data_IF_435072042893
#
_entry.id   IF_435072042893
#
_cell.length_a   1.000
_cell.length_b   1.000
_cell.length_c   1.000
_cell.angle_alpha   90.00
_cell.angle_beta   90.00
_cell.angle_gamma   90.00
#
_symmetry.space_group_name_H-M   'P 1'
#
loop_
_entity.id
_entity.type
_entity.pdbx_description
1 polymer ?
#
# COMPACT_ATOMS: atom_id res chain seq x y z
N UNK A 1 -42.13 27.66 -5.05
CA UNK A 1 -42.19 26.49 -4.56
C UNK A 1 -40.82 26.11 -5.77
N UNK A 2 -39.63 25.35 -5.34
CA UNK A 2 -38.85 24.56 -6.00
C UNK A 2 -37.14 25.02 -5.48
N UNK A 3 -37.12 23.87 -4.64
CA UNK A 3 -35.99 23.82 -3.62
C UNK A 3 -35.31 23.15 -4.75
N UNK A 4 -34.47 23.24 -5.54
CA UNK A 4 -33.23 22.90 -6.18
C UNK A 4 -32.13 21.99 -5.39
N UNK A 5 -32.63 20.60 -5.46
CA UNK A 5 -32.02 19.69 -4.93
C UNK A 5 -30.76 19.82 -5.05
N UNK A 6 -29.30 19.96 -4.64
CA UNK A 6 -28.35 20.15 -4.73
C UNK A 6 -27.98 18.25 -4.55
N UNK A 7 -27.93 17.55 -5.88
CA UNK A 7 -27.32 16.05 -6.04
C UNK A 7 -25.96 16.52 -5.10
N UNK A 8 -25.93 15.74 -3.78
CA UNK A 8 -24.61 15.77 -3.23
C UNK A 8 -23.51 14.59 -4.42
N UNK A 9 -22.47 14.81 -4.91
CA UNK A 9 -21.56 13.63 -5.48
C UNK A 9 -21.14 12.29 -4.74
N UNK A 10 -22.14 11.86 -4.48
CA UNK A 10 -21.74 10.49 -3.70
C UNK A 10 -19.87 9.76 -4.40
N UNK A 11 -19.36 10.85 -4.25
CA UNK A 11 -18.07 9.90 -4.50
C UNK A 11 -17.71 8.96 -3.67
N UNK A 12 -18.07 7.83 -3.89
CA UNK A 12 -17.21 6.56 -3.10
C UNK A 12 -15.38 7.08 -2.84
N UNK A 13 -15.59 7.56 -1.88
CA UNK A 13 -14.47 7.78 -1.15
C UNK A 13 -13.29 6.64 -1.65
N UNK A 14 -12.30 5.84 -1.96
CA UNK A 14 -11.09 4.90 -1.82
C UNK A 14 -10.60 5.44 -0.76
N UNK A 15 -10.01 4.10 -0.08
CA UNK A 15 -9.53 4.75 1.35
C UNK A 15 -8.12 5.25 1.00
N UNK A 16 -7.20 5.17 0.11
CA UNK A 16 -6.12 6.46 -0.27
C UNK A 16 -6.25 6.45 -1.97
N UNK A 17 -6.48 7.23 -2.47
CA UNK A 17 -6.02 7.17 -3.65
C UNK A 17 -5.16 6.42 -4.59
N UNK A 18 -4.88 5.94 -5.72
CA UNK A 18 -3.97 5.72 -6.50
C UNK A 18 -3.11 6.87 -7.50
N UNK A 19 -2.75 8.02 -6.47
CA UNK A 19 -2.06 9.27 -6.96
C UNK A 19 -0.96 9.74 -5.93
N UNK A 20 0.19 10.25 -6.25
CA UNK A 20 0.85 10.91 -5.33
C UNK A 20 -0.01 12.35 -4.95
N UNK A 21 -0.58 13.45 -5.82
CA UNK A 21 -0.88 14.33 -5.58
C UNK A 21 -2.10 14.35 -4.08
N UNK A 22 -2.81 13.05 -4.00
CA UNK A 22 -3.77 11.99 -3.27
C UNK A 22 -3.03 12.34 -1.71
N UNK A 23 -1.75 12.68 -1.41
CA UNK A 23 -1.07 12.14 -0.24
C UNK A 23 -1.84 12.72 1.01
N UNK A 24 -1.68 14.34 1.11
CA UNK A 24 -2.06 15.00 1.80
C UNK A 24 -3.98 14.87 1.75
N UNK A 25 -4.65 13.69 1.16
CA UNK A 25 -5.90 13.40 1.27
C UNK A 25 -5.91 11.70 1.77
N UNK A 26 -7.51 11.31 2.04
CA UNK A 26 -7.66 10.11 2.03
C UNK A 26 -7.41 10.16 3.50
N UNK A 27 -6.91 8.38 3.73
CA UNK A 27 -6.39 7.73 4.90
C UNK A 27 -5.14 8.35 6.12
N UNK A 28 -4.14 8.64 4.72
CA UNK A 28 -2.76 9.28 4.91
C UNK A 28 -2.89 10.33 5.27
N UNK A 29 -3.80 11.74 4.78
CA UNK A 29 -3.77 12.83 4.74
C UNK A 29 -4.72 12.76 5.89
N UNK A 30 -5.80 12.86 6.31
CA UNK A 30 -6.66 12.35 7.94
C UNK A 30 -5.46 11.91 8.88
N UNK A 31 -4.94 10.84 8.81
CA UNK A 31 -4.11 10.29 9.83
C UNK A 31 -2.88 11.81 10.05
N UNK A 32 -1.89 12.34 8.78
CA UNK A 32 -1.43 13.47 9.05
C UNK A 32 -2.06 14.50 9.28
N UNK A 33 -3.53 14.80 9.50
CA UNK A 33 -4.00 15.95 9.70
C UNK A 33 -4.28 17.15 8.70
N UNK A 34 -3.77 16.68 7.30
CA UNK A 34 -3.19 17.11 6.27
C UNK A 34 -1.99 17.73 5.69
N UNK A 35 -1.44 17.62 7.01
CA UNK A 35 0.26 17.74 6.81
C UNK A 35 1.03 17.09 5.73
N UNK A 36 1.98 17.24 4.87
CA UNK A 36 2.74 16.34 4.14
C UNK A 36 3.05 15.01 5.02
N UNK A 37 3.21 13.66 4.02
CA UNK A 37 3.80 12.48 5.11
C UNK A 37 4.77 13.02 4.86
N UNK A 38 5.61 12.28 6.51
CA UNK A 38 7.06 12.39 6.73
C UNK A 38 7.50 11.23 6.18
N UNK A 39 9.12 11.05 6.55
CA UNK A 39 9.62 10.00 5.68
C UNK A 39 9.43 8.70 6.38
N UNK A 40 9.16 8.55 7.06
CA UNK A 40 8.39 7.08 7.97
C UNK A 40 7.27 7.30 7.61
N UNK A 41 6.15 7.56 7.33
CA UNK A 41 5.06 7.33 7.34
C UNK A 41 4.97 6.41 6.11
N UNK A 42 3.72 5.43 6.24
CA UNK A 42 2.88 4.95 5.33
C UNK A 42 2.58 5.45 4.08
N UNK A 43 2.91 4.48 2.51
CA UNK A 43 2.57 4.97 1.67
C UNK A 43 1.28 4.08 1.34
N UNK A 44 0.54 4.20 0.21
CA UNK A 44 -0.56 3.91 -0.31
C UNK A 44 -0.77 2.07 -0.38
N UNK A 45 0.53 1.36 -0.38
CA UNK A 45 -0.02 -0.18 -0.32
C UNK A 45 -0.09 -0.14 0.99
N UNK A 46 0.46 0.16 2.30
CA UNK A 46 0.41 0.18 3.67
C UNK A 46 -0.98 0.94 3.70
N UNK A 47 -1.88 1.85 3.33
CA UNK A 47 -3.45 2.68 3.46
C UNK A 47 -3.90 1.57 2.99
N UNK A 48 -3.72 0.68 1.80
CA UNK A 48 -4.98 -0.04 0.83
C UNK A 48 -5.03 -1.21 2.29
N UNK A 49 -3.77 -1.97 2.63
CA UNK A 49 -3.28 -3.11 3.88
C UNK A 49 -4.60 -2.61 4.52
N UNK A 50 -4.19 -1.40 5.21
CA UNK A 50 -5.25 -0.94 6.39
C UNK A 50 -6.66 -0.98 6.41
N UNK A 51 -7.15 -0.47 5.21
CA UNK A 51 -8.37 -0.76 4.63
C UNK A 51 -8.64 -1.90 4.77
N UNK A 52 -8.24 -2.90 3.93
CA UNK A 52 -8.32 -5.09 4.34
C UNK A 52 -8.41 -4.70 5.41
N UNK A 53 -7.81 -4.56 6.53
CA UNK A 53 -8.33 -4.76 7.98
C UNK A 53 -9.63 -4.54 8.61
N UNK A 54 -9.88 -2.90 8.28
CA UNK A 54 -11.04 -2.36 8.29
C UNK A 54 -12.32 -2.82 8.09
N UNK A 55 -11.66 -4.05 6.42
CA UNK A 55 -13.22 -4.56 6.22
C UNK A 55 -13.32 -5.85 7.00
N UNK A 56 -12.12 -6.32 7.44
CA UNK A 56 -12.18 -7.61 8.39
C UNK A 56 -12.35 -7.07 9.51
N UNK A 57 -12.86 -6.23 10.22
CA UNK A 57 -13.33 -5.58 11.59
C UNK A 57 -14.32 -5.43 11.32
N UNK A 58 -15.14 -5.38 10.34
CA UNK A 58 -17.00 -5.42 10.07
C UNK A 58 -17.00 -6.93 10.05
N UNK A 59 -16.92 -7.75 8.83
CA UNK A 59 -16.66 -9.01 8.57
C UNK A 59 -16.72 -10.09 10.28
N UNK A 60 -15.79 -9.65 10.84
CA UNK A 60 -15.99 -10.22 12.29
C UNK A 60 -17.12 -10.38 13.62
N UNK A 61 -17.73 -9.10 12.72
CA UNK A 61 -19.28 -8.69 13.48
C UNK A 61 -20.60 -8.88 12.44
N UNK A 62 -20.08 -10.29 11.22
CA UNK A 62 -21.49 -10.57 10.52
C UNK A 62 -21.62 -11.62 10.72
N UNK A 63 -22.87 -12.07 11.47
CA UNK A 63 -23.16 -13.56 11.72
C UNK A 63 -23.43 -14.41 10.60
N UNK A 64 -23.40 -13.94 9.75
CA UNK A 64 -23.47 -14.82 8.28
C UNK A 64 -21.58 -14.95 7.59
N UNK A 65 -21.02 -14.60 8.20
CA UNK A 65 -19.66 -14.50 8.24
C UNK A 65 -18.67 -15.67 8.75
N UNK A 66 -17.70 -16.54 8.52
CA UNK A 66 -16.84 -17.06 9.31
C UNK A 66 -15.68 -16.79 9.39
N UNK A 67 -15.34 -15.70 10.48
CA UNK A 67 -14.39 -14.39 10.19
C UNK A 67 -12.90 -14.94 10.35
N UNK A 68 -12.74 -16.57 10.73
CA UNK A 68 -11.34 -16.81 10.80
C UNK A 68 -11.46 -17.67 9.57
N UNK A 69 -11.67 -17.85 8.60
CA UNK A 69 -11.99 -17.98 7.09
C UNK A 69 -11.99 -17.03 5.89
N UNK A 70 -11.60 -15.73 6.60
CA UNK A 70 -11.65 -15.06 5.50
C UNK A 70 -10.20 -14.39 4.62
N UNK A 71 -10.12 -14.89 3.39
CA UNK A 71 -9.01 -14.41 2.31
C UNK A 71 -9.18 -13.34 1.60
N UNK A 72 -7.49 -12.45 1.48
CA UNK A 72 -7.38 -11.68 0.68
C UNK A 72 -7.13 -11.85 -0.46
N UNK A 73 -7.09 -10.86 -1.69
CA UNK A 73 -7.08 -11.04 -3.11
C UNK A 73 -6.73 -9.79 -3.82
N UNK A 74 -5.34 -9.53 -4.42
CA UNK A 74 -5.19 -8.47 -5.29
C UNK A 74 -4.54 -8.75 -6.78
N UNK A 75 -4.60 -8.01 -7.22
CA UNK A 75 -4.21 -8.52 -8.86
C UNK A 75 -2.97 -7.26 -8.73
N UNK A 76 -1.56 -7.55 -9.49
CA UNK A 76 -0.76 -6.26 -9.66
C UNK A 76 -0.23 -5.00 -8.50
N UNK A 77 -0.69 -3.96 -8.62
CA UNK A 77 -0.54 -2.71 -7.16
C UNK A 77 -1.52 -3.12 -6.05
N UNK A 78 -2.56 -4.18 -6.59
CA UNK A 78 -3.22 -4.16 -5.35
C UNK A 78 -2.61 -5.93 -4.92
N UNK A 79 -2.27 -6.49 -5.91
CA UNK A 79 -1.15 -7.64 -5.39
C UNK A 79 -0.23 -7.47 -4.06
N UNK A 80 0.16 -6.21 -4.56
CA UNK A 80 1.15 -5.85 -3.73
C UNK A 80 0.79 -5.63 -2.32
N UNK A 81 -0.42 -4.52 -1.82
CA UNK A 81 -1.15 -4.26 -1.28
C UNK A 81 -1.67 -5.59 -0.27
N UNK A 82 -2.38 -6.38 -0.99
CA UNK A 82 -2.94 -7.54 -0.35
C UNK A 82 -1.63 -8.28 0.22
N UNK A 83 -0.49 -8.30 -0.64
CA UNK A 83 0.67 -9.42 0.40
C UNK A 83 1.15 -8.39 1.79
N UNK A 84 1.43 -7.38 1.75
CA UNK A 84 1.32 -6.06 2.94
C UNK A 84 0.50 -6.31 3.85
N UNK A 85 -1.04 -6.53 3.45
CA UNK A 85 -2.33 -6.65 4.78
C UNK A 85 -2.09 -8.08 5.12
N UNK A 86 -1.75 -9.16 4.80
CA UNK A 86 -1.25 -10.20 5.01
C UNK A 86 -0.11 -10.36 6.16
N UNK A 87 0.83 -9.30 5.64
CA UNK A 87 2.21 -9.81 6.74
C UNK A 87 1.74 -8.57 7.56
N UNK A 88 0.97 -7.99 7.82
CA UNK A 88 0.68 -6.91 8.76
C UNK A 88 -0.63 -7.17 9.74
N UNK A 89 -1.37 -8.51 8.92
CA UNK A 89 -2.65 -8.83 9.93
C UNK A 89 -2.98 -10.82 9.77
N UNK A 90 -2.33 -10.86 10.70
CA UNK A 90 -2.61 -12.49 10.89
C UNK A 90 -4.05 -13.11 10.99
N UNK A 91 -4.77 -11.98 10.58
CA UNK A 91 -6.38 -12.48 10.79
C UNK A 91 -6.78 -12.71 9.56
N UNK A 92 -6.12 -12.69 8.07
CA UNK A 92 -6.56 -12.94 7.00
C UNK A 92 -5.88 -14.71 6.75
N UNK A 93 -6.70 -15.87 6.48
CA UNK A 93 -6.58 -16.98 6.45
C UNK A 93 -5.88 -17.04 5.66
N UNK A 94 -5.86 -16.62 4.32
CA UNK A 94 -5.40 -17.00 3.04
C UNK A 94 -5.05 -16.06 2.65
N UNK A 95 -4.02 -16.11 1.60
CA UNK A 95 -3.95 -14.75 0.27
C UNK A 95 -3.63 -15.35 -1.38
N UNK A 96 -4.43 -14.51 -2.22
CA UNK A 96 -4.18 -14.97 -3.50
C UNK A 96 -3.50 -13.48 -4.28
N UNK A 97 -2.12 -13.45 -4.42
CA UNK A 97 -1.20 -12.44 -4.49
C UNK A 97 -1.07 -12.66 -6.28
N UNK A 98 -1.84 -12.24 -6.88
CA UNK A 98 -1.79 -11.87 -8.53
C UNK A 98 -0.46 -10.95 -8.85
N UNK A 99 0.28 -11.34 -9.78
CA UNK A 99 1.08 -10.88 -10.41
C UNK A 99 1.86 -9.26 -9.52
N UNK A 100 1.70 -9.28 -8.70
CA UNK A 100 2.43 -8.38 -7.58
C UNK A 100 3.54 -8.10 -7.89
N UNK A 101 4.42 -8.29 -8.68
CA UNK A 101 5.88 -7.99 -9.36
C UNK A 101 6.56 -6.93 -7.83
N UNK A 102 7.57 -6.17 -8.91
CA UNK A 102 8.54 -5.70 -7.81
C UNK A 102 7.84 -4.78 -6.63
N UNK A 103 8.36 -4.49 -5.29
CA UNK A 103 7.58 -4.23 -4.24
C UNK A 103 6.35 -4.76 -3.56
N UNK A 104 6.40 -6.10 -4.23
CA UNK A 104 5.59 -7.62 -3.93
C UNK A 104 6.27 -8.75 -3.45
N UNK A 105 5.92 -9.75 -4.39
CA UNK A 105 6.38 -10.96 -4.47
C UNK A 105 7.72 -11.41 -5.20
N UNK A 106 8.25 -10.29 -6.19
CA UNK A 106 9.61 -10.40 -6.99
C UNK A 106 10.17 -9.78 -6.02
N UNK A 107 11.66 -10.40 -5.73
CA UNK A 107 12.84 -10.55 -5.04
C UNK A 107 12.81 -8.47 -5.38
N UNK A 108 13.51 -7.95 -4.76
CA UNK A 108 13.51 -6.34 -4.86
C UNK A 108 15.21 -6.32 -5.54
N UNK A 109 15.96 -7.27 -5.01
CA UNK A 109 17.51 -7.49 -5.58
C UNK A 109 17.53 -8.11 -7.37
N UNK A 110 16.29 -8.59 -7.60
CA UNK A 110 16.52 -9.45 -8.53
C UNK A 110 16.27 -8.25 -9.91
N UNK A 111 17.32 -7.69 -10.80
CA UNK A 111 17.21 -7.14 -11.45
C UNK A 111 17.10 -7.80 -13.13
N UNK A 112 15.29 -7.56 -13.39
CA UNK A 112 14.75 -8.21 -14.63
C UNK A 112 13.64 -7.48 -14.55
N UNK A 113 13.00 -6.87 -15.33
CA UNK A 113 11.51 -5.96 -15.34
C UNK A 113 11.31 -4.75 -14.75
N UNK A 114 10.49 -4.25 -13.93
CA UNK A 114 10.38 -3.15 -13.23
C UNK A 114 11.62 -3.18 -12.02
N UNK A 115 12.03 -2.16 -11.38
CA UNK A 115 13.06 -2.09 -10.77
C UNK A 115 12.81 -1.14 -9.68
N UNK A 116 13.43 -1.63 -8.27
CA UNK A 116 13.58 -0.11 -7.14
C UNK A 116 13.40 0.95 -7.44
N UNK A 117 14.05 1.64 -8.51
CA UNK A 117 14.02 2.87 -9.15
C UNK A 117 12.49 3.45 -9.91
N UNK A 118 11.92 2.26 -10.42
CA UNK A 118 10.41 2.39 -10.87
C UNK A 118 9.25 2.81 -9.70
N UNK A 119 9.37 2.13 -8.45
CA UNK A 119 9.02 2.27 -7.25
C UNK A 119 9.01 3.89 -6.72
N UNK A 120 10.46 3.75 -6.42
CA UNK A 120 10.89 5.39 -5.76
C UNK A 120 11.22 6.70 -7.32
N UNK A 121 10.22 6.34 -8.19
CA UNK A 121 10.03 7.12 -9.50
C UNK A 121 8.77 7.75 -9.24
N UNK A 122 8.49 9.36 -9.72
CA UNK A 122 7.34 10.13 -10.00
C UNK A 122 6.03 9.29 -10.64
N UNK A 123 4.97 8.57 -10.01
CA UNK A 123 4.20 7.89 -10.47
C UNK A 123 3.88 6.64 -9.68
N UNK A 124 4.82 6.68 -8.87
CA UNK A 124 5.08 4.84 -7.84
C UNK A 124 5.44 4.96 -6.34
N UNK A 125 6.19 6.35 -6.44
CA UNK A 125 6.85 6.61 -5.17
C UNK A 125 5.46 7.12 -4.28
N UNK A 126 4.36 7.34 -4.41
CA UNK A 126 3.18 7.33 -3.48
C UNK A 126 2.72 5.90 -2.75
N UNK A 127 3.28 4.85 -3.29
CA UNK A 127 3.19 3.28 -3.06
C UNK A 127 4.14 3.04 -1.79
N UNK A 128 4.83 3.57 -1.50
CA UNK A 128 5.94 3.56 -0.75
C UNK A 128 6.04 4.32 0.47
N UNK A 129 6.61 3.91 1.69
CA UNK A 129 7.33 4.86 2.24
C UNK A 129 8.11 5.58 1.83
N UNK A 130 8.26 7.14 2.31
CA UNK A 130 9.13 8.28 1.82
C UNK A 130 10.47 7.78 1.94
N UNK A 131 11.12 6.94 2.79
CA UNK A 131 12.36 6.49 3.61
C UNK A 131 12.15 5.74 2.27
N UNK A 132 11.49 4.93 1.19
CA UNK A 132 12.09 3.78 0.26
C UNK A 132 12.66 4.83 -0.90
N UNK A 133 12.15 5.46 -1.06
CA UNK A 133 12.91 6.51 -2.01
C UNK A 133 14.76 6.41 -2.09
N UNK A 134 15.33 6.68 -0.49
CA UNK A 134 16.93 6.26 -0.27
C UNK A 134 17.23 5.32 -1.44
N UNK A 135 16.63 4.16 -1.59
CA UNK A 135 17.25 2.83 -2.18
C UNK A 135 17.10 2.90 -3.65
N UNK A 136 16.78 4.18 -4.21
CA UNK A 136 16.84 4.44 -5.58
C UNK A 136 18.15 5.87 -6.14
N UNK A 137 18.53 6.09 -4.97
CA UNK A 137 19.50 7.94 -4.48
C UNK A 137 20.83 7.90 -5.22
N UNK A 138 21.26 8.78 -6.17
CA UNK A 138 22.22 8.90 -6.61
C UNK A 138 23.10 9.36 -5.59
N UNK A 139 22.75 10.01 -4.71
CA UNK A 139 23.30 10.75 -3.71
C UNK A 139 22.53 10.73 -2.58
N UNK A 140 22.91 9.89 -1.64
CA UNK A 140 22.40 9.84 -0.03
C UNK A 140 22.98 9.88 1.00
N UNK A 141 22.93 10.17 2.63
CA UNK A 141 24.32 10.01 3.54
C UNK A 141 24.83 8.96 3.26
N UNK A 142 24.87 7.73 2.53
CA UNK A 142 25.77 7.03 2.56
C UNK A 142 25.94 6.77 1.21
N UNK A 143 26.36 7.70 0.31
CA UNK A 143 26.72 7.40 -0.87
C UNK A 143 25.27 6.92 -2.04
N UNK A 144 25.69 6.33 -3.36
CA UNK A 144 24.71 5.89 -3.94
C UNK A 144 24.53 4.72 -3.63
N UNK A 145 22.77 4.61 -2.97
CA UNK A 145 22.33 3.53 -2.86
C UNK A 145 21.31 2.77 -3.70
N UNK A 146 21.39 1.60 -4.01
CA UNK A 146 20.61 0.19 -4.77
C UNK A 146 19.70 -0.48 -4.00
N UNK A 147 18.87 -1.10 -4.96
CA UNK A 147 18.33 -2.70 -4.77
C UNK A 147 18.96 -3.31 -3.46
N UNK A 148 20.43 -3.51 -3.81
CA UNK A 148 21.21 -4.41 -2.90
C UNK A 148 21.18 -3.91 -1.43
N UNK A 149 21.14 -2.75 -1.28
CA UNK A 149 21.74 -1.74 -0.11
C UNK A 149 19.81 -1.65 0.96
N UNK A 150 18.62 -2.13 0.48
CA UNK A 150 17.86 -2.96 0.87
C UNK A 150 18.00 -3.86 2.18
N UNK A 151 17.30 -3.61 3.49
CA UNK A 151 17.98 -4.24 4.57
C UNK A 151 17.39 -5.74 4.74
N UNK A 152 16.16 -5.65 3.78
CA UNK A 152 15.32 -7.03 3.36
C UNK A 152 15.14 -7.01 2.36
N UNK A 153 14.20 -8.51 1.57
CA UNK A 153 13.90 -8.35 0.48
C UNK A 153 12.47 -9.26 0.68
N UNK A 154 11.64 -9.42 -0.79
CA UNK A 154 10.40 -9.99 -0.69
C UNK A 154 10.30 -11.18 0.19
N UNK A 155 11.04 -12.32 -0.02
CA UNK A 155 10.62 -13.10 0.36
C UNK A 155 10.81 -13.24 2.38
N UNK A 156 11.29 -12.65 2.72
CA UNK A 156 10.91 -12.02 4.33
C UNK A 156 9.95 -11.76 4.83
N UNK A 157 8.96 -10.45 3.86
CA UNK A 157 8.23 -10.23 2.76
C UNK A 157 6.51 -11.63 3.44
N UNK A 158 7.28 -12.72 2.50
CA UNK A 158 6.62 -13.59 2.26
C UNK A 158 6.37 -14.45 3.42
N UNK A 159 7.54 -14.29 4.21
CA UNK A 159 7.58 -15.38 5.27
C UNK A 159 6.80 -14.94 6.70
N UNK A 160 6.40 -13.56 6.31
CA UNK A 160 5.55 -12.88 7.77
C UNK A 160 4.24 -13.67 7.84
#
# INVERSE_FOLDING_TARGET
SRTAGATRPSTRRAVQADNGAGLAEGIIGLANKGAPAGRTEWGALRAWGWGASRALDYLEKEPAVDASRVGIEGVSRYGKAALVAMAFDPRFAMGLIGSSGKGGATLQRRDYGEKVENLAGIGADHWMAGNYMKYAAEKSARGRMDANDLPVDSHELIAL
#
